data_IF_510125684951
#
_entry.id   IF_510125684951
#
_cell.length_a   1.000
_cell.length_b   1.000
_cell.length_c   1.000
_cell.angle_alpha   90.00
_cell.angle_beta   90.00
_cell.angle_gamma   90.00
#
_symmetry.space_group_name_H-M   'P 1'
#
loop_
_entity.id
_entity.type
_entity.pdbx_description
1 polymer ?
#
# COMPACT_ATOMS: atom_id res chain seq x y z
N UNK A 1 14.71 -16.81 -12.95
CA UNK A 1 13.73 -16.23 -12.94
C UNK A 1 14.00 -15.39 -11.82
N UNK A 2 14.34 -13.81 -11.91
CA UNK A 2 14.46 -12.73 -10.34
C UNK A 2 13.15 -13.02 -9.78
N UNK A 3 13.32 -13.97 -8.64
CA UNK A 3 12.52 -13.38 -7.45
C UNK A 3 12.22 -11.95 -7.10
N UNK A 4 11.18 -11.52 -7.47
CA UNK A 4 10.80 -10.06 -7.20
C UNK A 4 10.31 -9.92 -5.49
N UNK A 5 11.02 -9.42 -4.86
CA UNK A 5 11.11 -9.23 -3.11
C UNK A 5 9.77 -8.93 -2.79
N UNK A 6 9.06 -8.41 -3.44
CA UNK A 6 7.44 -7.64 -3.08
C UNK A 6 6.52 -8.69 -4.08
N UNK A 7 6.08 -9.43 -3.51
CA UNK A 7 5.02 -10.64 -4.07
C UNK A 7 3.99 -9.28 -4.43
N UNK A 8 3.55 -10.28 -5.86
CA UNK A 8 2.30 -9.44 -6.32
C UNK A 8 1.62 -8.24 -6.83
N UNK A 9 1.50 -8.44 -8.24
CA UNK A 9 1.13 -7.54 -8.92
C UNK A 9 -0.53 -6.89 -8.61
N UNK A 10 0.07 -5.78 -8.09
CA UNK A 10 -1.16 -4.70 -7.43
C UNK A 10 -1.45 -4.12 -8.80
N UNK A 11 -2.49 -3.67 -8.64
CA UNK A 11 -2.66 -2.93 -9.73
C UNK A 11 -1.97 -1.05 -9.64
N UNK A 12 -1.36 -0.82 -10.90
CA UNK A 12 -0.64 0.79 -10.76
C UNK A 12 -1.61 1.38 -10.56
N UNK A 13 -0.99 2.91 -9.30
CA UNK A 13 -2.29 3.48 -8.53
C UNK A 13 -0.77 4.51 -8.26
N UNK A 14 -1.62 5.64 -8.18
CA UNK A 14 -0.68 6.88 -7.73
C UNK A 14 -0.51 7.18 -6.54
N UNK A 15 -1.17 6.09 -5.48
CA UNK A 15 -0.75 5.95 -4.10
C UNK A 15 1.02 5.19 -3.67
N UNK A 16 1.55 4.37 -5.06
CA UNK A 16 2.34 4.04 -4.94
C UNK A 16 3.46 4.75 -5.97
N UNK A 17 3.44 6.00 -6.12
CA UNK A 17 4.15 6.72 -7.36
C UNK A 17 5.10 7.16 -6.80
N UNK A 18 6.11 7.41 -6.93
CA UNK A 18 7.48 8.61 -6.82
C UNK A 18 6.83 9.60 -6.82
N UNK A 19 6.02 10.24 -7.04
CA UNK A 19 5.94 11.46 -7.63
C UNK A 19 4.27 11.98 -6.73
N UNK A 20 3.98 10.88 -6.38
CA UNK A 20 2.51 11.32 -5.87
C UNK A 20 3.22 11.17 -4.34
N UNK A 21 2.14 12.31 -3.02
CA UNK A 21 1.81 12.74 -1.84
C UNK A 21 0.80 12.35 -1.38
N UNK A 22 0.33 11.26 -0.62
CA UNK A 22 -0.98 10.85 -0.16
C UNK A 22 -1.51 12.43 0.73
N UNK A 23 -2.70 12.41 0.37
CA UNK A 23 -3.33 13.81 1.24
C UNK A 23 -4.06 12.61 2.53
N UNK A 24 -3.81 13.39 3.64
CA UNK A 24 -4.60 12.27 4.95
C UNK A 24 -5.94 12.62 4.84
N UNK A 25 -6.75 11.54 5.61
CA UNK A 25 -8.10 11.25 5.15
C UNK A 25 -9.38 11.89 4.15
N UNK A 26 -8.28 11.70 2.59
CA UNK A 26 -8.82 12.41 1.86
C UNK A 26 -9.12 10.86 0.67
N UNK A 27 -8.51 9.87 0.62
CA UNK A 27 -7.97 9.32 -0.20
C UNK A 27 -7.69 9.34 -1.73
N UNK A 28 -7.15 10.87 -1.55
CA UNK A 28 -6.46 11.62 -2.71
C UNK A 28 -5.07 11.35 -2.89
N UNK A 29 -4.07 11.90 -3.73
CA UNK A 29 -2.95 12.17 -3.88
C UNK A 29 -2.55 13.00 -4.53
N UNK A 30 -1.97 14.58 -3.77
CA UNK A 30 -0.99 15.23 -4.19
C UNK A 30 -0.01 14.78 -6.03
N UNK A 31 0.04 14.72 -6.56
CA UNK A 31 0.74 15.01 -7.87
C UNK A 31 1.59 15.67 -8.42
N UNK A 32 2.85 15.88 -8.36
CA UNK A 32 3.68 16.60 -8.45
C UNK A 32 3.18 17.06 -10.49
N UNK A 33 2.55 16.06 -11.11
CA UNK A 33 2.67 15.95 -12.48
C UNK A 33 0.87 16.27 -13.09
N UNK A 34 0.18 16.09 -12.11
CA UNK A 34 -1.24 16.64 -12.27
C UNK A 34 -2.23 17.35 -11.23
N UNK A 35 -1.83 17.52 -10.63
CA UNK A 35 -2.26 17.76 -9.25
C UNK A 35 -3.00 16.55 -8.37
N UNK A 36 -4.13 17.38 -7.84
CA UNK A 36 -4.86 16.48 -6.45
C UNK A 36 -5.83 15.51 -7.52
N UNK A 37 -5.35 13.79 -6.99
CA UNK A 37 -6.24 12.53 -8.12
C UNK A 37 -6.52 11.67 -7.26
N UNK A 38 -7.05 10.89 -7.12
CA UNK A 38 -7.48 9.65 -6.55
C UNK A 38 -6.64 9.03 -6.25
N UNK A 39 -6.38 8.20 -5.32
CA UNK A 39 -5.31 7.05 -4.93
C UNK A 39 -5.20 5.96 -5.89
N UNK A 40 -6.31 5.42 -6.35
CA UNK A 40 -6.40 4.45 -7.12
C UNK A 40 -6.24 4.68 -8.62
N UNK A 41 -5.76 6.18 -9.23
CA UNK A 41 -6.18 6.54 -10.22
C UNK A 41 -4.34 6.16 -10.73
N UNK A 42 -4.23 6.18 -12.02
CA UNK A 42 -3.14 5.69 -12.98
C UNK A 42 -2.48 7.20 -14.19
N UNK A 43 -1.84 8.00 -13.83
CA UNK A 43 -1.40 8.92 -14.78
C UNK A 43 -0.31 8.24 -15.95
N UNK A 44 0.02 8.89 -16.89
CA UNK A 44 1.18 8.31 -17.88
C UNK A 44 2.34 8.95 -17.28
N UNK A 45 2.32 9.28 -16.30
CA UNK A 45 4.31 9.64 -15.98
C UNK A 45 4.00 8.33 -14.73
N UNK A 46 3.10 7.44 -14.16
CA UNK A 46 3.34 7.01 -13.04
C UNK A 46 4.85 6.14 -13.23
N UNK A 47 5.26 6.10 -11.81
CA UNK A 47 6.61 5.20 -11.55
C UNK A 47 6.72 4.21 -10.48
N UNK A 48 6.68 3.47 -9.96
CA UNK A 48 6.10 2.51 -9.26
C UNK A 48 7.34 2.78 -7.74
N UNK A 49 7.41 2.91 -6.40
CA UNK A 49 7.98 2.88 -5.58
C UNK A 49 7.42 1.49 -4.93
N UNK A 50 8.42 0.84 -4.61
CA UNK A 50 7.86 -0.13 -3.29
C UNK A 50 8.48 0.47 -2.18
N UNK A 51 8.78 1.10 -1.63
CA UNK A 51 8.75 1.93 -0.56
C UNK A 51 7.30 2.56 -0.18
N UNK A 52 6.52 2.44 -0.61
CA UNK A 52 5.08 3.45 -0.70
C UNK A 52 4.11 2.47 -0.85
N UNK A 53 4.55 1.05 -0.38
CA UNK A 53 3.56 0.23 0.01
C UNK A 53 3.33 0.56 1.43
N UNK A 54 2.02 0.51 1.68
CA UNK A 54 1.59 0.43 3.16
C UNK A 54 1.20 -1.19 3.62
N UNK A 55 1.55 -1.90 4.16
CA UNK A 55 1.29 -3.27 4.90
C UNK A 55 -0.50 -3.03 5.16
N UNK A 56 -1.00 -3.86 4.87
CA UNK A 56 -2.42 -3.99 5.47
C UNK A 56 -2.10 -4.18 7.15
N UNK A 57 -2.87 -3.23 8.21
CA UNK A 57 -2.69 -3.57 9.63
C UNK A 57 -2.58 -4.94 9.83
N UNK A 58 -1.90 -5.07 11.15
CA UNK A 58 -1.58 -6.51 11.85
C UNK A 58 -2.79 -7.36 11.95
N UNK A 59 -3.79 -8.37 11.68
CA UNK A 59 -4.46 -9.30 12.26
C UNK A 59 -4.46 -8.79 13.63
N UNK A 60 -5.86 -8.39 14.27
CA UNK A 60 -5.18 -9.02 15.80
C UNK A 60 -5.25 -10.29 16.42
N UNK A 61 -4.18 -10.41 17.52
CA UNK A 61 -4.21 -11.53 18.33
C UNK A 61 -5.32 -12.36 18.75
N UNK A 62 -5.11 -13.28 18.55
CA UNK A 62 -5.96 -14.03 19.48
C UNK A 62 -5.59 -14.24 20.82
N UNK A 63 -6.44 -14.19 21.37
CA UNK A 63 -6.14 -14.43 23.23
C UNK A 63 -6.54 -15.99 23.28
N UNK A 64 -5.24 -16.16 23.58
CA UNK A 64 -5.80 -17.52 24.29
C UNK A 64 -5.40 -17.68 26.09
N UNK A 65 -6.43 -18.33 26.58
CA UNK A 65 -6.10 -19.07 27.82
C UNK A 65 -4.83 -20.22 28.44
N UNK A 66 -4.01 -20.27 29.68
CA UNK A 66 -3.01 -21.21 29.65
C UNK A 66 -3.64 -22.68 29.51
N UNK A 67 -5.19 -22.63 29.94
CA UNK A 67 -5.79 -24.01 29.97
C UNK A 67 -6.02 -24.63 28.44
N UNK A 68 -6.22 -23.54 27.60
CA UNK A 68 -6.54 -24.32 26.47
C UNK A 68 -5.13 -25.56 25.32
N UNK A 69 -3.98 -25.07 26.25
CA UNK A 69 -2.73 -25.59 26.60
C UNK A 69 -2.24 -26.69 26.88
N UNK A 70 -3.09 -27.56 27.41
CA UNK A 70 -3.08 -28.39 28.46
C UNK A 70 -3.91 -29.87 27.57
N UNK A 71 -3.50 -30.90 27.81
CA UNK A 71 -3.43 -31.83 27.12
C UNK A 71 -3.94 -33.10 27.86
#
# INVERSE_FOLDING_TARGET
>A
MKKTIFAGEKRPACAYCRFGERLADTGNVNCVRQGVVAEDYQCRHFVYDPLRRIPPRKPKLLEYSEKEFQI
#
